data_IF_595345689898
#
_entry.id   IF_595345689898
#
_cell.length_a   1.000
_cell.length_b   1.000
_cell.length_c   1.000
_cell.angle_alpha   90.00
_cell.angle_beta   90.00
_cell.angle_gamma   90.00
#
_symmetry.space_group_name_H-M   'P 1'
#
loop_
_entity.id
_entity.type
_entity.pdbx_description
1 polymer ?
#
# COMPACT_ATOMS: atom_id res chain seq x y z
N UNK A 1 -25.46 6.95 0.10
CA UNK A 1 -26.06 6.13 1.43
C UNK A 1 -25.24 5.01 1.57
N UNK A 2 -25.14 4.30 2.47
CA UNK A 2 -24.32 3.01 3.08
C UNK A 2 -24.76 1.36 2.68
N UNK A 3 -25.99 1.70 2.28
CA UNK A 3 -27.19 0.61 1.73
C UNK A 3 -26.34 0.82 -0.21
N UNK A 4 -26.15 1.62 -0.79
CA UNK A 4 -26.10 1.90 -1.80
C UNK A 4 -24.37 1.29 -2.19
N UNK A 5 -23.18 1.80 -1.46
CA UNK A 5 -22.07 1.66 -0.78
C UNK A 5 -22.08 0.12 -0.77
N UNK A 6 -22.61 -0.78 -0.10
CA UNK A 6 -22.76 -2.17 0.04
C UNK A 6 -23.30 -2.22 -1.28
N UNK A 7 -24.22 -2.12 -1.82
CA UNK A 7 -24.62 -2.88 -3.50
C UNK A 7 -23.46 -2.79 -4.04
N UNK A 8 -22.75 -1.46 -4.34
CA UNK A 8 -21.83 -1.52 -5.28
C UNK A 8 -20.90 -2.20 -5.27
N UNK A 9 -20.24 -2.39 -4.09
CA UNK A 9 -19.30 -3.37 -3.50
C UNK A 9 -19.58 -4.66 -3.39
N UNK A 10 -21.01 -5.15 -3.85
CA UNK A 10 -22.04 -6.83 -3.89
C UNK A 10 -21.43 -7.28 -5.24
N UNK A 11 -21.37 -6.25 -6.38
CA UNK A 11 -21.78 -6.46 -7.97
C UNK A 11 -20.32 -6.06 -8.53
N UNK A 12 -18.64 -7.00 -8.25
CA UNK A 12 -18.06 -6.33 -8.83
C UNK A 12 -17.91 -6.52 -10.45
N UNK A 13 -18.84 -7.61 -11.09
CA UNK A 13 -18.90 -7.40 -12.74
C UNK A 13 -20.11 -6.18 -12.95
N UNK A 14 -20.21 -5.54 -12.16
CA UNK A 14 -21.25 -4.32 -12.56
C UNK A 14 -20.15 -3.07 -11.98
N UNK A 15 -19.78 -3.02 -11.20
CA UNK A 15 -18.54 -2.62 -10.62
C UNK A 15 -17.02 -2.45 -11.01
N UNK A 16 -16.94 -2.96 -11.93
CA UNK A 16 -15.39 -3.21 -12.10
C UNK A 16 -14.24 -2.53 -11.78
N UNK A 17 -13.52 -3.22 -10.79
CA UNK A 17 -12.40 -2.02 -10.31
C UNK A 17 -11.08 -2.04 -11.74
N UNK A 18 -11.10 -3.18 -12.41
CA UNK A 18 -9.81 -3.44 -13.26
C UNK A 18 -10.06 -2.63 -14.26
N UNK A 19 -11.15 -2.49 -15.14
CA UNK A 19 -11.62 -1.74 -16.30
C UNK A 19 -12.02 -0.16 -15.84
N UNK A 20 -12.00 0.37 -14.60
CA UNK A 20 -12.30 1.67 -14.39
C UNK A 20 -11.17 2.25 -13.22
N UNK A 21 -10.40 1.44 -12.45
CA UNK A 21 -9.51 1.57 -11.99
C UNK A 21 -9.85 2.62 -10.64
N UNK A 22 -8.90 2.71 -9.68
CA UNK A 22 -9.18 2.79 -8.30
C UNK A 22 -9.63 4.69 -8.36
N UNK A 23 -9.66 5.61 -9.52
CA UNK A 23 -9.83 6.86 -9.75
C UNK A 23 -11.04 7.19 -10.25
N UNK A 24 -12.30 8.15 -10.23
CA UNK A 24 -12.89 8.60 -10.88
C UNK A 24 -12.77 9.52 -11.71
N UNK A 25 -11.97 8.96 -12.81
CA UNK A 25 -11.87 9.81 -13.79
C UNK A 25 -12.77 9.63 -15.13
N UNK A 26 -13.46 10.58 -16.09
CA UNK A 26 -13.84 10.22 -17.74
C UNK A 26 -12.49 9.57 -18.13
N UNK A 27 -13.00 8.18 -18.60
CA UNK A 27 -12.09 7.67 -19.32
C UNK A 27 -11.74 8.73 -21.03
N UNK A 28 -12.44 9.38 -20.97
CA UNK A 28 -12.39 10.50 -22.11
C UNK A 28 -11.08 11.42 -21.80
N UNK A 29 -10.96 11.87 -20.76
CA UNK A 29 -9.54 12.84 -20.62
C UNK A 29 -8.88 12.07 -20.12
N UNK A 30 -8.39 10.55 -20.09
CA UNK A 30 -7.28 10.02 -20.43
C UNK A 30 -6.53 10.19 -21.54
N UNK A 31 -5.95 11.53 -21.56
CA UNK A 31 -5.05 11.61 -23.00
C UNK A 31 -3.89 10.41 -23.09
N UNK A 32 -3.93 10.30 -24.65
CA UNK A 32 -3.29 9.09 -24.98
C UNK A 32 -1.67 8.80 -24.44
N UNK A 33 -1.41 8.19 -23.43
CA UNK A 33 0.26 8.31 -22.83
C UNK A 33 0.40 8.92 -21.48
N UNK A 34 -0.50 9.72 -20.64
CA UNK A 34 -0.26 10.06 -19.63
C UNK A 34 -0.33 9.25 -17.70
N UNK A 35 0.15 7.71 -18.57
CA UNK A 35 0.04 7.24 -17.24
C UNK A 35 0.83 5.67 -17.17
N UNK A 36 1.08 5.17 -16.55
CA UNK A 36 1.54 3.95 -16.67
C UNK A 36 0.53 2.65 -16.61
N UNK A 37 0.02 2.22 -17.32
CA UNK A 37 -1.32 1.20 -16.94
C UNK A 37 -1.03 0.03 -16.39
N UNK A 38 -1.95 0.61 -14.89
CA UNK A 38 -1.81 -0.46 -13.92
C UNK A 38 -2.64 -1.30 -13.83
N UNK A 39 -3.52 -1.60 -14.75
CA UNK A 39 -4.87 -2.66 -14.78
C UNK A 39 -4.29 -3.93 -14.58
N UNK A 40 -4.94 -4.85 -13.61
CA UNK A 40 -3.85 -5.88 -13.56
C UNK A 40 -2.69 -6.36 -12.80
N UNK A 41 -2.16 -5.26 -12.64
CA UNK A 41 -1.01 -5.53 -11.66
C UNK A 41 -0.81 -5.20 -10.52
N UNK A 42 -1.86 -3.93 -10.03
CA UNK A 42 -2.38 -3.35 -8.68
C UNK A 42 -3.08 -4.60 -8.04
N UNK A 43 -3.29 -4.95 -6.98
CA UNK A 43 -4.06 -5.97 -6.84
C UNK A 43 -5.43 -4.88 -5.91
N UNK A 44 -5.60 -3.63 -5.60
CA UNK A 44 -6.94 -3.12 -6.08
C UNK A 44 -7.64 -2.62 -7.21
N UNK A 45 -6.56 -2.60 -8.22
CA UNK A 45 -7.28 -2.64 -9.76
C UNK A 45 -7.41 -3.62 -10.45
N UNK A 46 -7.76 -4.97 -9.47
CA UNK A 46 -7.93 -6.33 -10.01
C UNK A 46 -9.62 -6.87 -9.86
N UNK A 47 -10.26 -7.61 -10.53
CA UNK A 47 -11.16 -7.91 -10.60
C UNK A 47 -11.40 -10.10 -9.93
N UNK A 48 -12.62 -10.47 -9.34
CA UNK A 48 -12.63 -11.88 -9.31
C UNK A 48 -12.54 -12.63 -10.90
N UNK A 49 -11.79 -13.56 -10.49
CA UNK A 49 -11.76 -14.50 -9.64
C UNK A 49 -9.71 -14.21 -9.14
N UNK A 50 -8.61 -12.85 -10.07
CA UNK A 50 -7.42 -12.86 -9.82
C UNK A 50 -7.52 -11.89 -8.83
N UNK A 51 -8.24 -10.91 -8.07
CA UNK A 51 -8.28 -10.15 -6.97
C UNK A 51 -8.89 -11.13 -5.63
N UNK A 52 -9.30 -12.20 -5.96
CA UNK A 52 -9.71 -13.25 -4.76
C UNK A 52 -8.59 -14.18 -4.43
N UNK A 53 -7.68 -14.31 -5.54
CA UNK A 53 -6.71 -14.85 -5.51
C UNK A 53 -5.21 -14.39 -4.46
N UNK A 54 -5.18 -13.20 -4.67
CA UNK A 54 -4.17 -11.97 -4.11
C UNK A 54 -4.40 -11.91 -2.92
N UNK A 55 -5.74 -10.99 -2.79
CA UNK A 55 -6.31 -10.88 -1.39
C UNK A 55 -6.37 -12.09 -0.39
N UNK A 56 -6.08 -13.66 -0.74
CA UNK A 56 -6.21 -14.91 -0.34
C UNK A 56 -4.66 -15.00 0.83
N UNK A 57 -3.68 -14.78 -0.20
CA UNK A 57 -2.14 -14.38 -0.45
C UNK A 57 -2.24 -13.20 1.19
N UNK A 58 -2.11 -12.12 0.70
CA UNK A 58 -1.85 -10.81 1.32
C UNK A 58 -2.92 -11.34 3.21
N UNK A 59 -3.56 -11.93 2.96
CA UNK A 59 -4.85 -11.93 4.06
C UNK A 59 -3.65 -13.34 5.04
N UNK A 60 -2.79 -13.77 4.37
CA UNK A 60 -2.23 -14.70 5.51
C UNK A 60 -1.09 -14.38 6.35
N UNK A 61 -0.42 -13.11 5.77
CA UNK A 61 0.84 -12.36 6.12
C UNK A 61 -0.23 -11.73 7.73
N UNK A 62 -1.64 -11.67 7.80
CA UNK A 62 -2.49 -11.10 8.92
C UNK A 62 -2.50 -11.32 9.94
N UNK A 63 -1.70 -12.70 10.19
CA UNK A 63 -2.06 -13.41 11.49
C UNK A 63 -2.04 -12.88 12.83
N UNK A 64 -2.97 -13.70 14.05
CA UNK A 64 -3.55 -12.98 15.53
C UNK A 64 -1.62 -13.02 15.64
N UNK A 65 -0.72 -13.40 15.64
CA UNK A 65 1.06 -12.92 16.45
C UNK A 65 1.16 -11.96 15.70
N UNK A 66 1.27 -11.63 14.15
CA UNK A 66 1.70 -10.65 13.71
C UNK A 66 0.99 -9.46 14.17
N UNK A 67 -0.27 -9.31 14.03
CA UNK A 67 -1.02 -8.17 14.77
C UNK A 67 -0.70 -8.28 16.49
N UNK A 68 -0.22 -9.04 17.10
CA UNK A 68 -0.07 -8.54 18.44
C UNK A 68 1.45 -7.77 18.43
N UNK A 69 2.64 -8.47 17.70
CA UNK A 69 3.44 -8.07 17.59
C UNK A 69 3.47 -6.14 17.05
N UNK A 70 2.39 -5.97 16.11
CA UNK A 70 2.30 -4.79 15.45
C UNK A 70 1.59 -4.14 16.98
N UNK A 71 1.12 -4.39 17.73
CA UNK A 71 0.24 -3.32 18.83
C UNK A 71 1.18 -3.17 19.75
N UNK A 72 2.13 -3.88 20.27
CA UNK A 72 3.37 -3.69 21.31
C UNK A 72 4.70 -2.85 20.50
N UNK A 73 4.56 -2.81 19.40
CA UNK A 73 5.17 -1.84 18.55
C UNK A 73 4.90 -0.19 18.26
N UNK A 74 3.57 -0.11 17.74
CA UNK A 74 2.74 0.70 17.74
C UNK A 74 2.39 1.36 19.11
N UNK A 75 2.52 1.00 20.11
CA UNK A 75 2.76 1.20 21.57
C UNK A 75 3.94 2.18 21.67
N UNK A 76 5.00 1.35 21.59
CA UNK A 76 6.02 2.20 21.91
C UNK A 76 6.56 3.20 20.84
N UNK A 77 5.79 3.34 19.84
CA UNK A 77 5.86 4.47 18.85
C UNK A 77 5.31 5.76 19.20
N UNK A 78 3.87 5.11 19.22
CA UNK A 78 2.96 5.92 19.93
C UNK A 78 3.83 7.16 21.37
N UNK A 79 4.36 6.52 21.72
CA UNK A 79 4.78 7.24 23.52
C UNK A 79 6.25 8.03 22.81
N UNK A 80 7.10 7.59 22.26
CA UNK A 80 8.03 8.64 21.25
C UNK A 80 7.63 9.50 20.38
N UNK A 81 6.69 9.54 19.98
CA UNK A 81 5.86 10.55 18.82
C UNK A 81 5.22 11.21 20.23
N UNK A 82 4.66 10.99 20.75
CA UNK A 82 3.73 12.15 21.92
C UNK A 82 5.03 12.85 22.94
N UNK A 83 6.27 12.07 23.13
CA UNK A 83 6.89 12.59 24.06
C UNK A 83 7.80 13.77 23.21
N UNK A 84 7.97 14.08 21.90
CA UNK A 84 8.66 14.40 20.59
C UNK A 84 8.11 15.94 20.87
N UNK A 85 6.58 15.64 20.46
CA UNK A 85 5.62 16.95 20.36
C UNK A 85 5.72 17.29 21.71
N UNK A 86 5.29 16.98 22.81
CA UNK A 86 5.51 17.53 24.23
C UNK A 86 7.16 18.33 24.50
N UNK A 87 7.64 17.60 23.85
CA UNK A 87 9.59 18.98 24.20
C UNK A 87 9.07 19.70 23.36
N UNK A 88 8.55 19.61 22.25
CA UNK A 88 8.40 20.75 21.07
C UNK A 88 7.35 21.81 21.76
N UNK A 89 6.50 21.85 22.41
CA UNK A 89 5.59 22.45 22.86
C UNK A 89 4.28 22.59 21.83
N UNK A 90 4.29 22.33 20.56
CA UNK A 90 3.39 22.94 19.20
C UNK A 90 3.88 21.73 18.08
N UNK A 91 3.16 21.47 17.59
CA UNK A 91 2.90 20.77 16.11
C UNK A 91 2.21 20.79 15.26
N UNK A 92 2.30 19.98 14.01
CA UNK A 92 1.26 20.22 12.81
C UNK A 92 0.79 18.48 13.52
N UNK A 93 -0.52 19.02 13.49
CA UNK A 93 -1.34 17.23 13.70
C UNK A 93 -1.22 16.36 12.90
N UNK A 94 -1.23 16.88 11.88
CA UNK A 94 -1.59 15.59 10.57
C UNK A 94 0.02 15.12 10.10
N UNK A 95 1.35 16.29 10.07
CA UNK A 95 2.67 15.82 10.43
C UNK A 95 3.28 14.96 10.80
N UNK A 96 3.14 16.15 12.22
CA UNK A 96 3.79 15.17 13.53
C UNK A 96 3.10 14.00 14.57
N UNK A 97 1.71 13.84 13.85
CA UNK A 97 1.08 12.38 14.52
C UNK A 97 0.24 11.89 13.46
N UNK A 98 -0.88 12.42 13.17
CA UNK A 98 -1.75 11.18 12.77
C UNK A 98 -1.04 10.72 11.35
N UNK A 99 -0.02 10.82 10.58
CA UNK A 99 0.54 10.71 9.86
C UNK A 99 1.53 9.30 10.03
N UNK A 100 2.12 9.82 11.32
CA UNK A 100 3.47 9.02 11.51
C UNK A 100 2.71 7.03 12.18
N UNK A 101 1.70 7.28 12.77
CA UNK A 101 1.54 5.84 13.08
C UNK A 101 0.87 4.65 11.92
N UNK A 102 0.10 5.54 11.34
CA UNK A 102 -0.36 4.19 10.10
C UNK A 102 1.09 4.32 9.83
N UNK A 103 1.81 5.18 9.07
CA UNK A 103 2.88 4.87 8.34
C UNK A 103 3.86 3.91 8.96
N UNK A 104 4.29 3.76 10.02
CA UNK A 104 4.85 3.24 11.03
C UNK A 104 4.43 1.82 10.94
N UNK A 105 3.25 1.37 11.24
CA UNK A 105 2.26 -0.02 11.13
C UNK A 105 2.44 -0.67 9.55
N UNK A 106 2.34 0.31 8.69
CA UNK A 106 2.38 -0.47 7.11
C UNK A 106 3.91 -0.70 6.70
N UNK A 107 4.97 0.29 7.30
CA UNK A 107 6.44 -0.16 7.19
C UNK A 107 6.80 -1.69 8.18
N UNK A 108 6.83 -1.42 9.24
CA UNK A 108 6.22 -2.52 10.07
C UNK A 108 6.08 -4.13 9.35
N UNK A 109 4.83 -3.85 9.38
CA UNK A 109 4.32 -5.10 8.47
C UNK A 109 5.08 -5.74 6.96
N UNK A 110 5.32 -4.42 6.22
CA UNK A 110 6.16 -4.67 5.21
C UNK A 110 7.64 -5.38 5.19
N UNK A 111 7.81 -5.01 6.76
CA UNK A 111 9.28 -5.21 7.34
C UNK A 111 10.64 -4.28 6.45
N UNK A 112 10.10 -3.19 5.98
CA UNK A 112 10.80 -2.06 5.53
C UNK A 112 11.90 -0.94 6.90
N UNK A 113 13.09 -1.32 6.42
CA UNK A 113 13.74 -0.81 7.55
C UNK A 113 13.61 0.56 8.24
N UNK A 114 14.24 1.22 8.95
CA UNK A 114 13.31 2.58 9.79
C UNK A 114 14.05 3.81 9.10
N UNK A 115 14.76 3.81 8.62
CA UNK A 115 15.61 4.97 7.95
C UNK A 115 15.05 5.04 6.39
N UNK A 116 14.38 3.89 5.27
CA UNK A 116 13.83 3.85 4.70
C UNK A 116 11.91 4.28 4.46
N UNK A 117 11.49 4.79 6.01
CA UNK A 117 9.99 4.68 6.22
C UNK A 117 9.55 6.14 5.70
N UNK A 118 10.83 6.99 5.69
CA UNK A 118 10.22 8.63 5.37
C UNK A 118 9.91 8.11 3.86
N UNK A 119 11.05 7.56 3.26
CA UNK A 119 10.60 7.44 1.93
C UNK A 119 9.67 6.98 1.25
N UNK A 120 9.09 5.95 2.36
CA UNK A 120 7.36 5.39 1.41
C UNK A 120 6.58 6.62 1.77
N UNK A 121 6.55 7.51 2.68
CA UNK A 121 5.79 8.67 3.11
C UNK A 121 5.71 9.81 2.17
N UNK A 122 6.75 9.77 1.32
CA UNK A 122 6.77 10.69 0.09
C UNK A 122 6.67 10.46 -1.09
N UNK A 123 6.85 8.79 -1.18
CA UNK A 123 6.77 8.62 -2.57
C UNK A 123 5.21 8.26 -2.83
N UNK A 124 4.48 8.07 -1.42
CA UNK A 124 2.94 8.13 -1.27
C UNK A 124 1.81 8.85 -1.43
N UNK A 125 2.93 10.29 -1.19
CA UNK A 125 1.79 11.50 -1.41
C UNK A 125 2.17 11.73 -2.39
N UNK A 126 3.36 12.16 -3.26
CA UNK A 126 3.06 11.93 -4.78
C UNK A 126 2.84 11.67 -5.15
N UNK A 127 2.55 10.20 -5.34
CA UNK A 127 1.35 9.52 -6.30
C UNK A 127 -0.13 9.34 -5.84
N UNK A 128 -0.50 9.90 -4.82
CA UNK A 128 -1.73 10.38 -4.25
C UNK A 128 -2.44 11.85 -4.62
N UNK A 129 -1.28 12.29 -4.11
CA UNK A 129 -1.73 14.32 -4.31
C UNK A 129 -1.41 14.91 -5.87
N UNK A 130 -2.08 13.89 -6.63
CA UNK A 130 -2.13 14.13 -8.41
C UNK A 130 -2.59 15.47 -7.98
N UNK A 131 -3.92 15.68 -7.63
CA UNK A 131 -5.01 16.39 -7.65
C UNK A 131 -5.16 17.71 -6.84
N UNK A 132 -4.06 17.46 -5.21
CA UNK A 132 -3.47 18.63 -4.35
C UNK A 132 -2.40 19.47 -5.23
N UNK A 133 -2.70 20.76 -5.32
CA UNK A 133 -1.56 21.73 -5.74
C UNK A 133 -0.19 21.66 -4.61
N UNK A 134 -0.56 21.02 -3.43
CA UNK A 134 0.51 21.12 -2.78
C UNK A 134 1.44 20.31 -3.01
N UNK A 135 0.67 19.33 -3.18
CA UNK A 135 1.39 17.77 -4.23
C UNK A 135 1.89 17.43 -5.35
N UNK A 136 1.10 18.64 -5.91
CA UNK A 136 1.65 18.69 -7.53
C UNK A 136 2.56 18.78 -7.82
N UNK A 137 3.68 17.86 -8.35
CA UNK A 137 4.57 18.06 -8.75
C UNK A 137 4.89 16.79 -10.19
N UNK A 138 5.93 17.72 -11.13
CA UNK A 138 6.23 16.65 -12.20
C UNK A 138 6.99 15.16 -11.93
N UNK A 139 7.13 15.27 -10.83
CA UNK A 139 7.84 13.75 -10.31
C UNK A 139 6.84 12.56 -9.77
N UNK A 140 5.55 12.64 -10.34
CA UNK A 140 4.57 11.24 -9.87
C UNK A 140 4.71 10.11 -10.20
N UNK A 141 5.03 10.21 -11.78
CA UNK A 141 5.81 9.15 -12.29
C UNK A 141 7.08 8.75 -11.89
N UNK A 142 7.72 9.48 -11.46
CA UNK A 142 8.98 9.37 -10.76
C UNK A 142 8.80 8.49 -9.47
N UNK A 143 8.47 8.98 -8.43
CA UNK A 143 7.98 7.86 -7.50
C UNK A 143 7.53 6.72 -7.35
N UNK A 144 6.57 6.33 -8.45
CA UNK A 144 5.43 5.65 -9.04
C UNK A 144 7.12 4.36 -8.91
N UNK A 145 7.87 4.71 -9.74
CA UNK A 145 9.12 3.94 -10.34
C UNK A 145 10.45 3.74 -8.94
N UNK A 146 10.46 4.72 -8.74
CA UNK A 146 11.02 4.67 -7.46
C UNK A 146 10.39 3.20 -6.39
N UNK A 147 9.57 3.71 -5.87
CA UNK A 147 8.53 2.30 -4.88
C UNK A 147 8.90 1.77 -5.59
N UNK A 148 8.03 1.15 -7.16
CA UNK A 148 8.61 -0.32 -7.76
C UNK A 148 9.81 -1.01 -7.19
N UNK A 149 10.70 0.22 -7.74
CA UNK A 149 12.40 -0.55 -7.84
C UNK A 149 12.63 -0.74 -6.63
N UNK A 150 12.28 0.03 -5.53
CA UNK A 150 12.58 -0.19 -4.06
C UNK A 150 11.71 -1.62 -3.66
N UNK A 151 10.53 -1.60 -3.99
CA UNK A 151 9.99 -2.67 -3.54
C UNK A 151 10.73 -4.55 -4.53
N UNK A 152 11.11 -4.30 -5.89
CA UNK A 152 12.06 -5.33 -5.95
C UNK A 152 13.27 -5.23 -5.20
N UNK A 153 13.97 -4.66 -4.83
CA UNK A 153 15.46 -4.64 -4.12
C UNK A 153 14.70 -5.13 -2.61
N UNK A 154 13.78 -4.58 -1.97
CA UNK A 154 13.38 -5.15 -0.59
C UNK A 154 12.94 -6.66 -1.31
N UNK A 155 12.28 -7.12 -1.69
CA UNK A 155 12.08 -8.82 -2.35
C UNK A 155 13.29 -9.13 -2.68
N UNK A 156 14.07 -8.83 -3.32
CA UNK A 156 15.77 -9.50 -3.30
C UNK A 156 16.26 -9.65 -2.24
N UNK A 157 15.95 -8.59 -1.16
CA UNK A 157 16.66 -9.21 0.06
C UNK A 157 16.26 -10.20 1.07
N UNK A 158 14.82 -10.21 0.74
CA UNK A 158 14.47 -10.90 1.70
C UNK A 158 14.63 -12.60 0.81
N UNK A 159 14.49 -13.02 -0.30
CA UNK A 159 15.20 -14.12 -0.51
C UNK A 159 16.41 -14.81 -0.06
N UNK A 160 17.35 -13.54 0.49
CA UNK A 160 18.52 -14.20 0.53
C UNK A 160 18.65 -13.79 2.08
N UNK A 161 17.50 -12.94 2.57
CA UNK A 161 17.62 -12.94 4.19
C UNK A 161 15.77 -13.30 4.94
N UNK A 162 15.27 -14.15 4.64
CA UNK A 162 13.86 -13.88 5.06
C UNK A 162 14.00 -13.76 6.31
N UNK A 163 12.71 -12.71 6.86
CA UNK A 163 12.03 -12.48 8.23
C UNK A 163 10.69 -12.75 8.46
N UNK A 164 10.45 -12.57 8.76
CA UNK A 164 8.93 -12.71 9.76
C UNK A 164 8.22 -11.73 9.55
N UNK A 165 7.98 -11.13 7.94
CA UNK A 165 7.00 -9.89 7.47
C UNK A 165 6.43 -10.25 6.31
N UNK A 166 5.83 -9.56 5.93
CA UNK A 166 4.18 -10.04 4.86
C UNK A 166 5.46 -10.18 3.37
N UNK A 167 6.55 -9.43 3.19
CA UNK A 167 7.01 -9.60 1.85
C UNK A 167 7.60 -10.82 1.65
N UNK A 168 8.46 -11.31 2.83
CA UNK A 168 8.48 -12.99 2.65
C UNK A 168 8.06 -13.84 2.71
N UNK A 169 6.67 -13.65 3.13
CA UNK A 169 5.45 -14.42 3.36
C UNK A 169 4.80 -14.40 1.76
N UNK A 170 5.17 -13.00 1.33
CA UNK A 170 4.48 -13.43 -0.16
C UNK A 170 5.45 -13.90 -1.56
N UNK A 171 6.63 -13.66 -1.36
CA UNK A 171 7.77 -14.37 -1.81
C UNK A 171 7.67 -15.31 -1.70
N UNK A 172 7.13 -16.24 -0.90
CA UNK A 172 7.21 -17.82 -0.98
C UNK A 172 5.68 -18.31 -0.71
N UNK A 173 5.15 -17.32 -0.77
CA UNK A 173 3.63 -17.93 -1.23
C UNK A 173 3.40 -18.60 -2.70
N UNK A 174 3.29 -19.61 -3.04
CA UNK A 174 2.29 -20.19 -4.13
C UNK A 174 1.05 -19.93 -4.54
N UNK A 175 0.86 -19.49 -5.85
CA UNK A 175 -0.25 -19.04 -6.52
C UNK A 175 -0.72 -20.37 -7.32
N UNK A 176 -2.08 -21.31 -7.18
CA UNK A 176 -2.73 -21.82 -8.08
C UNK A 176 -3.21 -20.88 -9.49
N UNK A 177 -2.81 -21.08 -10.29
CA UNK A 177 -3.09 -20.02 -11.38
C UNK A 177 -4.52 -20.76 -12.01
N UNK A 178 -4.89 -22.00 -11.44
CA UNK A 178 -5.93 -22.68 -12.07
C UNK A 178 -6.00 -23.53 -13.30
N UNK A 179 -4.75 -23.58 -14.37
CA UNK A 179 -4.50 -24.31 -15.37
C UNK A 179 -2.96 -25.88 -14.38
N UNK A 180 -3.02 -25.31 -12.87
CA UNK A 180 -2.14 -26.26 -12.61
C UNK A 180 -0.55 -26.06 -12.25
N UNK A 181 -0.71 -24.71 -12.62
CA UNK A 181 0.83 -24.33 -12.74
C UNK A 181 1.26 -23.36 -11.43
N UNK A 182 2.04 -23.39 -10.62
CA UNK A 182 2.68 -23.19 -9.58
C UNK A 182 3.73 -21.57 -9.76
N UNK A 183 3.14 -20.78 -9.89
CA UNK A 183 3.91 -19.58 -10.02
C UNK A 183 4.64 -18.74 -8.92
#
# INVERSE_FOLDING_TARGET
RHADLVEVNRQPELFSSEVGGVSIFDMEDRGDGAGMDTRGVMMIMTDPPRHTRYRRLVSKGFTPRMIGLIETYLRHRTILVVDEVIERGECDFVVDLASELPLQAIAEIMGVPQEDRQKLFKWSNQMIGIDDPEYQTDDNRTAAVELYAYSNTLAAQRREDPRDDIVTALINAEIDDGEGGLT
#
